data_IF_428072352708
#
_entry.id   IF_428072352708
#
_cell.length_a   1.000
_cell.length_b   1.000
_cell.length_c   1.000
_cell.angle_alpha   90.00
_cell.angle_beta   90.00
_cell.angle_gamma   90.00
#
_symmetry.space_group_name_H-M   'P 1'
#
loop_
_entity.id
_entity.type
_entity.pdbx_description
1 polymer ?
#
# COMPACT_ATOMS: atom_id res chain seq x y z
N UNK A 1 -4.35 8.61 -18.79
CA UNK A 1 -3.49 8.55 -17.62
C UNK A 1 -4.47 8.87 -16.68
N UNK A 2 -4.66 8.23 -15.10
CA UNK A 2 -5.28 8.05 -14.47
C UNK A 2 -4.43 9.05 -13.23
N UNK A 3 -5.15 10.15 -12.95
CA UNK A 3 -4.65 10.77 -11.97
C UNK A 3 -5.06 10.88 -10.81
N UNK A 4 -4.39 10.25 -9.71
CA UNK A 4 -4.75 10.60 -8.40
C UNK A 4 -4.35 11.20 -7.25
N UNK A 5 -5.24 11.73 -7.03
CA UNK A 5 -4.70 12.82 -5.54
C UNK A 5 -5.38 12.46 -4.14
N UNK A 6 -4.29 12.78 -2.98
CA UNK A 6 -4.81 12.44 -1.63
C UNK A 6 -4.71 13.99 -1.51
N UNK A 7 -5.67 14.24 -0.30
CA UNK A 7 -5.64 15.36 0.71
C UNK A 7 -5.86 15.44 1.71
N UNK A 8 -5.79 16.21 2.52
CA UNK A 8 -6.47 16.08 4.07
C UNK A 8 -7.06 17.73 3.89
N UNK A 9 -8.17 18.15 4.88
CA UNK A 9 -8.69 19.33 4.94
C UNK A 9 -9.43 19.54 6.05
N UNK A 10 -9.15 20.20 7.38
CA UNK A 10 -9.16 19.59 8.65
C UNK A 10 -9.35 18.28 9.28
N UNK A 11 -10.41 17.81 9.54
CA UNK A 11 -10.51 16.13 10.19
C UNK A 11 -10.69 15.39 8.88
N UNK A 12 -11.14 16.10 7.53
CA UNK A 12 -11.35 15.18 6.39
C UNK A 12 -10.54 14.57 5.91
N UNK A 13 -10.23 13.30 5.32
CA UNK A 13 -9.37 12.95 4.34
C UNK A 13 -9.81 12.74 3.01
N UNK A 14 -9.78 12.84 1.63
CA UNK A 14 -10.05 12.89 0.37
C UNK A 14 -9.06 12.08 -0.51
N UNK A 15 -9.73 10.95 -0.98
CA UNK A 15 -9.06 10.03 -1.77
C UNK A 15 -9.64 10.18 -3.33
N UNK A 16 -8.98 10.77 -4.25
CA UNK A 16 -9.77 11.20 -5.68
C UNK A 16 -9.30 10.21 -6.88
N UNK A 17 -9.26 9.40 -7.39
CA UNK A 17 -9.02 9.00 -9.08
C UNK A 17 -9.95 9.41 -10.17
N UNK A 18 -9.21 10.03 -11.33
CA UNK A 18 -9.79 10.88 -12.35
C UNK A 18 -8.97 10.34 -13.88
N UNK A 19 -9.83 9.91 -14.79
CA UNK A 19 -9.26 9.77 -15.65
C UNK A 19 -9.67 8.06 -16.35
N UNK A 20 -8.91 7.95 -17.21
CA UNK A 20 -8.06 6.47 -17.96
C UNK A 20 -6.54 6.25 -17.87
N UNK A 21 -6.33 5.22 -17.90
CA UNK A 21 -4.88 4.57 -17.80
C UNK A 21 -4.24 4.70 -19.11
N UNK A 22 -5.28 4.56 -19.74
CA UNK A 22 -4.84 4.10 -21.59
C UNK A 22 -4.26 2.68 -21.45
N UNK A 23 -4.04 2.14 -20.75
CA UNK A 23 -2.79 0.63 -20.85
C UNK A 23 -3.39 -0.32 -21.93
N UNK A 24 -4.92 -0.41 -22.03
CA UNK A 24 -5.96 -1.48 -23.07
C UNK A 24 -7.11 -0.63 -23.32
N UNK A 25 -7.77 -1.22 -24.36
CA UNK A 25 -9.04 -0.99 -24.57
C UNK A 25 -9.65 -0.83 -23.45
N UNK A 26 -11.40 -0.64 -23.72
CA UNK A 26 -12.40 -0.22 -22.57
C UNK A 26 -12.42 -2.35 -22.36
N UNK A 27 -12.55 -2.55 -21.14
CA UNK A 27 -12.89 -3.83 -20.43
C UNK A 27 -11.12 -4.98 -20.62
N UNK A 28 -10.34 -4.37 -20.96
CA UNK A 28 -8.97 -5.38 -21.71
C UNK A 28 -7.95 -4.51 -20.71
N UNK A 29 -8.06 -3.02 -19.76
CA UNK A 29 -6.97 -2.49 -19.23
C UNK A 29 -7.40 -2.88 -17.28
N UNK A 30 -5.57 -3.75 -17.39
CA UNK A 30 -5.86 -4.25 -15.81
C UNK A 30 -5.40 -3.12 -15.15
N UNK A 31 -4.86 -1.73 -15.54
CA UNK A 31 -4.23 -0.54 -14.72
C UNK A 31 -5.75 0.09 -14.34
N UNK A 32 -6.76 0.49 -15.21
CA UNK A 32 -8.07 0.90 -14.75
C UNK A 32 -8.65 0.01 -13.82
N UNK A 33 -8.54 -1.28 -13.89
CA UNK A 33 -9.49 -2.29 -13.16
C UNK A 33 -8.51 -2.38 -11.86
N UNK A 34 -7.00 -1.97 -11.78
CA UNK A 34 -6.42 -2.13 -10.29
C UNK A 34 -6.66 -1.06 -9.31
N UNK A 35 -6.59 0.47 -10.46
CA UNK A 35 -7.64 1.42 -9.91
C UNK A 35 -8.60 1.31 -9.23
N UNK A 36 -9.21 1.20 -9.96
CA UNK A 36 -11.15 0.78 -9.54
C UNK A 36 -11.13 -0.30 -8.24
N UNK A 37 -10.30 -1.42 -8.34
CA UNK A 37 -10.40 -2.03 -6.96
C UNK A 37 -10.33 -1.50 -5.70
N UNK A 38 -8.79 -1.34 -5.86
CA UNK A 38 -8.43 -0.61 -4.65
C UNK A 38 -9.37 0.50 -3.99
N UNK A 39 -9.65 1.86 -5.25
CA UNK A 39 -10.81 2.54 -5.04
C UNK A 39 -12.19 2.24 -4.09
N UNK A 40 -12.57 1.22 -4.82
CA UNK A 40 -13.73 0.42 -4.49
C UNK A 40 -13.83 0.01 -2.91
N UNK A 41 -12.68 -0.88 -3.03
CA UNK A 41 -12.19 -1.05 -1.35
C UNK A 41 -12.40 -0.35 -0.42
N UNK A 42 -11.66 0.76 -0.72
CA UNK A 42 -12.06 1.96 0.08
C UNK A 42 -12.92 2.16 0.62
N UNK A 43 -13.56 2.55 -0.13
CA UNK A 43 -14.88 3.23 -0.05
C UNK A 43 -15.95 2.09 0.75
N UNK A 44 -16.01 0.90 0.33
CA UNK A 44 -16.78 -0.18 1.13
C UNK A 44 -16.16 -0.46 2.29
N UNK A 45 -14.67 -0.07 2.95
CA UNK A 45 -14.10 -0.77 4.22
C UNK A 45 -14.76 0.56 5.12
N UNK A 46 -15.07 1.81 4.77
CA UNK A 46 -15.45 2.62 5.64
C UNK A 46 -16.71 2.35 6.07
N UNK A 47 -17.02 2.68 7.16
CA UNK A 47 -18.50 2.73 8.19
C UNK A 47 -19.05 3.87 7.78
N UNK A 48 -18.83 5.00 7.87
CA UNK A 48 -19.08 6.49 7.45
C UNK A 48 -18.63 7.39 6.45
N UNK A 49 -18.22 6.47 5.39
CA UNK A 49 -17.37 7.37 4.31
C UNK A 49 -18.39 8.09 3.23
N UNK A 50 -18.51 8.51 2.56
CA UNK A 50 -18.90 8.73 1.70
C UNK A 50 -18.68 8.97 0.10
N UNK A 51 -19.01 8.43 -0.90
CA UNK A 51 -18.18 8.27 -1.99
C UNK A 51 -19.25 8.83 -3.37
N UNK A 52 -18.61 9.79 -4.03
CA UNK A 52 -18.66 10.24 -5.23
C UNK A 52 -18.36 10.16 -6.61
N UNK A 53 -19.31 9.53 -7.66
CA UNK A 53 -19.13 9.04 -8.85
C UNK A 53 -19.12 10.15 -9.81
N UNK A 54 -18.62 10.26 -10.84
CA UNK A 54 -18.75 10.91 -11.85
C UNK A 54 -18.47 10.26 -13.21
N UNK A 55 -19.75 9.49 -14.12
CA UNK A 55 -18.81 8.56 -14.59
C UNK A 55 -18.88 9.01 -16.02
N UNK A 56 -18.83 10.68 -16.43
CA UNK A 56 -18.59 11.45 -17.22
C UNK A 56 -16.92 11.87 -17.55
N UNK A 57 -16.47 11.65 -16.31
CA UNK A 57 -15.09 11.92 -16.23
C UNK A 57 -14.39 10.79 -15.49
N UNK A 58 -14.75 9.62 -15.64
CA UNK A 58 -14.19 8.64 -14.83
C UNK A 58 -13.44 8.97 -13.58
N UNK A 59 -14.64 9.50 -13.18
CA UNK A 59 -14.07 10.42 -11.43
C UNK A 59 -14.54 9.66 -10.26
N UNK A 60 -13.68 9.58 -9.02
CA UNK A 60 -13.99 8.41 -8.24
C UNK A 60 -13.52 9.58 -7.01
N UNK A 61 -14.37 9.95 -5.90
CA UNK A 61 -14.02 10.50 -4.82
C UNK A 61 -14.40 9.67 -3.52
N UNK A 62 -13.44 9.09 -2.51
CA UNK A 62 -13.93 8.83 -1.24
C UNK A 62 -13.39 9.96 -0.30
N UNK A 63 -14.09 9.71 0.48
CA UNK A 63 -13.74 10.82 1.34
C UNK A 63 -14.65 10.35 2.99
N UNK A 64 -13.50 10.59 3.76
CA UNK A 64 -14.05 9.82 5.26
C UNK A 64 -13.23 11.21 6.46
N UNK A 65 -13.76 11.14 7.74
CA UNK A 65 -13.55 11.74 8.52
C UNK A 65 -12.61 10.95 9.22
N UNK A 66 -11.02 11.62 9.72
CA UNK A 66 -10.04 11.04 10.15
C UNK A 66 -10.52 10.43 11.72
N UNK A 67 -9.72 9.03 11.40
CA UNK A 67 -10.23 8.47 12.79
C UNK A 67 -8.61 6.98 13.02
N UNK A 68 -8.13 6.52 13.89
CA UNK A 68 -7.67 5.71 13.43
C UNK A 68 -7.90 4.45 12.45
N UNK A 69 -9.06 3.89 12.71
CA UNK A 69 -9.40 2.96 11.60
C UNK A 69 -9.67 3.40 10.42
N UNK A 70 -10.19 4.72 9.71
CA UNK A 70 -9.90 5.49 8.59
C UNK A 70 -9.06 5.32 8.03
N UNK A 71 -8.09 5.74 8.99
CA UNK A 71 -6.61 6.23 8.49
C UNK A 71 -5.31 5.07 8.16
N UNK A 72 -5.74 4.22 8.79
CA UNK A 72 -5.46 2.80 8.44
C UNK A 72 -5.29 2.11 7.14
N UNK A 73 -7.10 2.48 6.86
CA UNK A 73 -7.74 1.93 5.50
C UNK A 73 -7.29 2.99 4.53
N UNK A 74 -7.40 4.29 4.67
CA UNK A 74 -6.24 5.23 3.49
C UNK A 74 -5.23 4.91 3.33
N UNK A 75 -4.35 4.44 4.12
CA UNK A 75 -3.26 4.69 4.01
C UNK A 75 -2.81 3.34 3.34
N UNK A 76 -3.46 2.26 3.87
CA UNK A 76 -3.15 1.07 2.99
C UNK A 76 -3.48 0.81 1.69
N UNK A 77 -4.79 1.46 1.25
CA UNK A 77 -5.08 1.41 -0.15
C UNK A 77 -4.21 2.41 -1.10
N UNK A 78 -3.67 3.78 -0.48
CA UNK A 78 -2.43 5.07 -0.86
C UNK A 78 -1.40 3.90 -1.32
N UNK A 79 -1.26 3.18 -0.53
CA UNK A 79 0.33 2.62 -0.70
C UNK A 79 -0.15 1.82 -1.87
N UNK A 80 -1.28 0.82 -1.93
CA UNK A 80 -1.37 0.09 -2.99
C UNK A 80 -1.46 0.91 -4.59
N UNK A 81 -1.88 2.20 -4.49
CA UNK A 81 -1.86 3.09 -5.32
C UNK A 81 -0.87 3.63 -5.60
N UNK A 82 0.24 3.77 -4.89
CA UNK A 82 1.89 4.59 -4.88
C UNK A 82 2.64 3.40 -5.68
N UNK A 83 2.06 2.05 -5.31
CA UNK A 83 2.74 0.91 -6.24
C UNK A 83 2.31 0.83 -7.37
N UNK A 84 0.84 0.98 -8.13
CA UNK A 84 1.20 0.89 -9.17
C UNK A 84 1.34 2.56 -10.00
N UNK A 85 1.33 3.49 -9.51
CA UNK A 85 2.11 5.05 -9.90
C UNK A 85 3.35 4.43 -10.34
N UNK A 86 4.38 3.96 -9.57
CA UNK A 86 5.07 3.04 -9.67
C UNK A 86 5.61 2.43 -10.85
N UNK A 87 4.49 1.01 -11.35
CA UNK A 87 5.14 0.14 -11.62
C UNK A 87 4.68 0.74 -13.79
N UNK A 88 3.57 2.05 -13.36
CA UNK A 88 2.79 2.09 -14.67
C UNK A 88 2.65 3.71 -14.65
N UNK A 89 3.85 4.11 -14.63
CA UNK A 89 4.38 6.11 -14.89
C UNK A 89 3.62 6.90 -15.95
N UNK A 90 3.63 5.83 -16.95
CA UNK A 90 3.15 6.68 -18.17
C UNK A 90 1.25 6.85 -17.81
N UNK A 91 0.79 5.84 -17.18
CA UNK A 91 -0.55 5.08 -16.96
C UNK A 91 -1.14 5.99 -15.63
N UNK A 92 -0.63 6.12 -14.46
CA UNK A 92 -0.82 6.41 -13.21
C UNK A 92 -0.04 7.40 -12.22
N UNK A 93 -0.22 8.46 -12.30
CA UNK A 93 0.14 9.86 -11.28
C UNK A 93 -0.68 9.79 -9.85
N UNK A 94 0.18 9.60 -9.07
CA UNK A 94 0.15 9.55 -7.65
C UNK A 94 0.54 10.82 -7.03
N UNK A 95 -0.38 11.84 -6.86
CA UNK A 95 -0.09 13.11 -5.90
C UNK A 95 -1.03 13.26 -4.58
N UNK A 96 0.26 13.85 -3.60
CA UNK A 96 0.10 13.71 -2.00
C UNK A 96 0.20 15.37 -2.13
N UNK A 97 -1.01 16.03 -2.05
CA UNK A 97 -1.06 17.66 -1.72
C UNK A 97 -1.24 17.92 -0.19
N UNK A 98 -1.14 16.51 0.53
CA UNK A 98 -0.90 16.77 2.11
C UNK A 98 0.75 16.97 2.95
N UNK A 99 1.35 16.03 1.80
CA UNK A 99 2.64 15.78 2.04
C UNK A 99 3.67 17.16 1.84
N UNK A 100 3.11 18.07 0.67
CA UNK A 100 3.74 19.06 0.54
C UNK A 100 3.67 20.28 1.85
N UNK A 101 2.72 19.94 2.67
CA UNK A 101 3.32 20.49 4.15
C UNK A 101 3.91 20.26 5.10
N UNK A 102 4.40 18.53 5.31
CA UNK A 102 4.81 18.25 6.27
C UNK A 102 6.27 17.55 6.13
N UNK A 103 6.47 17.43 4.89
CA UNK A 103 8.50 16.73 4.46
C UNK A 103 8.85 17.70 3.27
N UNK A 104 9.42 18.72 3.99
CA UNK A 104 10.52 18.67 3.56
C UNK A 104 11.54 17.87 4.25
N UNK A 105 11.04 16.55 4.67
CA UNK A 105 11.94 15.24 5.52
C UNK A 105 12.31 14.41 4.60
N UNK A 106 13.20 15.15 3.67
CA UNK A 106 14.39 13.98 3.91
C UNK A 106 14.65 12.74 2.93
N UNK A 107 13.65 12.46 1.66
CA UNK A 107 13.74 11.89 0.62
C UNK A 107 15.29 11.33 0.39
N UNK A 108 16.06 12.22 0.74
CA UNK A 108 17.79 11.98 0.40
C UNK A 108 18.16 11.29 1.48
N UNK A 109 17.62 11.17 2.70
CA UNK A 109 18.51 9.98 3.73
C UNK A 109 18.22 8.48 3.48
N UNK A 110 16.98 8.12 2.40
CA UNK A 110 17.19 7.07 2.28
C UNK A 110 18.00 7.03 0.73
N UNK A 111 18.07 7.80 0.16
CA UNK A 111 18.87 7.71 -1.27
C UNK A 111 20.75 7.51 -0.58
N UNK A 112 20.85 7.78 0.39
CA UNK A 112 22.44 7.75 0.75
C UNK A 112 23.18 6.87 1.21
N UNK A 113 21.71 6.09 1.72
CA UNK A 113 22.67 4.39 2.22
C UNK A 113 23.54 3.68 1.66
N UNK A 114 24.05 3.61 0.69
CA UNK A 114 24.50 2.86 -0.28
C UNK A 114 26.24 3.33 -0.30
N UNK A 115 26.98 3.60 0.33
CA UNK A 115 28.66 3.72 0.53
C UNK A 115 28.96 3.04 2.02
N UNK A 116 29.89 2.22 2.05
CA UNK A 116 30.56 1.67 2.96
C UNK A 116 30.38 1.32 4.82
N UNK A 117 30.37 -0.40 4.44
CA UNK A 117 30.89 -0.95 5.62
C UNK A 117 32.26 -1.30 5.63
N UNK A 118 33.18 -0.84 5.60
CA UNK A 118 34.60 -1.83 5.56
C UNK A 118 34.49 -1.76 7.12
N UNK A 119 34.09 -2.99 7.49
CA UNK A 119 34.41 -3.25 9.01
C UNK A 119 34.74 -4.91 9.24
N UNK A 120 36.01 -4.97 8.86
CA UNK A 120 37.08 -6.31 9.05
C UNK A 120 36.96 -6.06 10.54
N UNK A 121 36.75 -7.67 11.18
CA UNK A 121 36.81 -7.83 11.88
C UNK A 121 36.20 -9.17 12.46
N UNK A 122 37.30 -9.90 12.09
CA UNK A 122 37.57 -11.30 13.01
C UNK A 122 37.14 -11.53 14.03
N UNK A 123 36.59 -13.18 13.29
CA UNK A 123 37.25 -14.49 14.22
C UNK A 123 36.50 -14.47 15.65
N UNK A 124 36.10 -15.73 15.72
CA UNK A 124 36.59 -17.27 16.27
C UNK A 124 34.88 -17.73 17.20
N UNK A 125 34.98 -18.42 16.42
CA UNK A 125 35.00 -19.83 17.03
C UNK A 125 34.45 -20.67 18.22
N UNK A 126 33.57 -21.77 17.77
CA UNK A 126 33.73 -22.48 18.53
C UNK A 126 32.27 -22.87 19.36
N UNK A 127 31.28 -23.58 19.19
CA UNK A 127 31.31 -25.11 19.61
C UNK A 127 30.09 -25.55 19.61
N UNK A 128 30.16 -26.12 18.53
CA UNK A 128 29.67 -27.73 19.18
C UNK A 128 28.76 -27.70 20.52
N UNK A 129 27.50 -28.11 20.57
CA UNK A 129 27.35 -29.32 20.84
C UNK A 129 25.84 -30.12 20.69
N UNK A 130 25.38 -31.08 19.77
CA UNK A 130 24.65 -31.78 20.18
C UNK A 130 22.85 -31.56 20.83
N UNK A 131 22.08 -32.17 19.42
CA UNK A 131 21.00 -33.20 19.28
C UNK A 131 21.35 -33.93 20.59
N UNK A 132 20.40 -34.83 21.24
CA UNK A 132 19.54 -35.71 20.01
C UNK A 132 18.01 -35.78 21.01
N UNK A 133 16.96 -36.02 20.09
CA UNK A 133 16.41 -36.84 20.17
C UNK A 133 15.04 -37.12 21.51
N UNK A 134 14.39 -37.31 21.67
CA UNK A 134 12.62 -37.52 21.60
C UNK A 134 11.57 -37.58 21.14
N UNK A 135 11.55 -39.11 20.24
CA UNK A 135 10.53 -39.54 19.43
C UNK A 135 9.75 -40.15 20.91
N UNK A 136 8.14 -39.64 20.58
CA UNK A 136 7.22 -40.55 21.20
C UNK A 136 6.16 -40.51 20.92
N UNK A 137 6.17 -41.43 20.29
CA UNK A 137 4.68 -42.24 19.49
C UNK A 137 4.36 -43.23 20.50
N UNK A 138 2.62 -42.49 20.55
CA UNK A 138 1.96 -43.35 21.01
C UNK A 138 0.36 -43.28 20.23
N UNK A 139 0.16 -44.51 19.72
CA UNK A 139 -0.62 -45.18 19.04
C UNK A 139 -1.64 -45.38 20.64
N UNK A 140 -3.04 -45.13 20.29
CA UNK A 140 -4.18 -46.11 21.70
C UNK A 140 -4.83 -46.31 20.72
N UNK A 141 -5.10 -47.09 20.14
CA UNK A 141 -7.06 -47.64 19.61
C UNK A 141 -7.48 -47.64 20.90
N UNK A 142 -8.99 -47.99 20.87
CA UNK A 142 -9.79 -48.79 21.63
C UNK A 142 -11.31 -47.94 21.47
N UNK A 143 -11.46 -49.17 20.63
CA UNK A 143 -12.67 -49.93 21.02
C UNK A 143 -13.81 -49.80 21.81
N UNK A 144 -14.94 -49.64 21.30
CA UNK A 144 -16.34 -49.83 22.25
C UNK A 144 -17.21 -49.06 21.91
#
# INVERSE_FOLDING_TARGET
MIQITYNEMGDMMFLRAEGHAEFAPKGQDIVCAAVSALMQTLAYSLDSGTVTCADDRNLMVVQAKQGTDSLAKFELVTDGLILLADAYPEHVRYINLHADKADAIDLQLFADGGTGANGDGTSQSAGADSSPNGRANASARGEG
#
